data_IF_257568134256
#
_entry.id   IF_257568134256
#
_cell.length_a   1.000
_cell.length_b   1.000
_cell.length_c   1.000
_cell.angle_alpha   90.00
_cell.angle_beta   90.00
_cell.angle_gamma   90.00
#
_symmetry.space_group_name_H-M   'P 1'
#
loop_
_entity.id
_entity.type
_entity.pdbx_description
1 polymer ?
#
# COMPACT_ATOMS: atom_id res chain seq x y z
N UNK A 1 -0.57 76.70 -9.19
CA UNK A 1 -0.70 74.80 -8.82
C UNK A 1 -0.03 73.75 -9.28
N UNK A 2 1.31 74.37 -9.17
CA UNK A 2 2.52 73.38 -9.88
C UNK A 2 3.62 72.99 -8.93
N UNK A 3 3.28 74.29 -7.37
CA UNK A 3 4.57 73.86 -6.64
C UNK A 3 3.75 73.17 -5.61
N UNK A 4 2.90 73.22 -5.32
CA UNK A 4 2.03 72.35 -4.40
C UNK A 4 2.41 70.86 -4.49
N UNK A 5 1.98 70.22 -5.90
CA UNK A 5 2.86 68.79 -5.98
C UNK A 5 4.11 68.62 -5.98
N UNK A 6 5.17 69.26 -6.11
CA UNK A 6 6.31 69.24 -5.98
C UNK A 6 6.53 69.24 -4.13
N UNK A 7 5.84 69.81 -3.24
CA UNK A 7 5.87 69.71 -1.59
C UNK A 7 6.02 68.36 -1.55
N UNK A 8 4.68 67.94 -2.03
CA UNK A 8 3.81 66.59 -2.01
C UNK A 8 4.95 65.54 -2.33
N UNK A 9 5.05 65.45 -3.58
CA UNK A 9 6.07 65.19 -3.80
C UNK A 9 7.64 64.70 -2.93
N UNK A 10 8.01 65.89 -2.82
CA UNK A 10 9.12 65.59 -2.31
C UNK A 10 9.39 65.31 -0.58
N UNK A 11 8.00 65.43 0.43
CA UNK A 11 7.54 64.61 1.15
C UNK A 11 7.37 63.01 1.32
N UNK A 12 6.81 62.80 0.01
CA UNK A 12 6.36 61.36 -0.14
C UNK A 12 7.73 60.21 -0.40
N UNK A 13 8.86 61.24 -1.25
CA UNK A 13 10.22 60.75 -1.49
C UNK A 13 11.49 60.87 -0.13
N UNK A 14 11.04 61.86 0.34
CA UNK A 14 11.60 61.49 1.84
C UNK A 14 11.45 60.44 2.75
N UNK A 15 10.15 60.07 2.75
CA UNK A 15 9.44 59.11 3.34
C UNK A 15 9.81 57.72 2.94
N UNK A 16 9.83 57.74 1.90
CA UNK A 16 10.45 56.18 1.10
C UNK A 16 12.10 56.13 1.35
N UNK A 17 12.66 57.35 1.76
CA UNK A 17 14.33 56.88 1.89
C UNK A 17 14.14 56.88 3.49
N UNK A 18 13.84 57.79 4.51
CA UNK A 18 14.38 57.20 5.89
C UNK A 18 13.25 56.03 5.88
N UNK A 19 12.33 55.46 5.68
CA UNK A 19 12.06 54.08 5.56
C UNK A 19 12.81 52.55 4.98
N UNK A 20 13.85 53.21 4.32
CA UNK A 20 15.07 52.21 3.77
C UNK A 20 16.07 52.21 4.74
N UNK A 21 16.58 52.91 5.61
CA UNK A 21 17.48 52.83 5.96
C UNK A 21 17.41 52.13 7.83
N UNK A 22 16.35 52.33 8.48
CA UNK A 22 16.05 51.97 9.40
C UNK A 22 15.73 50.54 10.10
N UNK A 23 15.89 49.29 8.80
CA UNK A 23 16.12 47.89 8.95
C UNK A 23 17.17 47.16 8.32
N UNK A 24 18.29 47.66 8.43
CA UNK A 24 19.95 47.16 8.30
C UNK A 24 20.56 46.89 9.66
N UNK A 25 19.56 46.90 10.84
CA UNK A 25 20.46 46.33 11.70
C UNK A 25 19.40 45.90 12.74
N UNK A 26 19.44 44.33 12.72
CA UNK A 26 18.21 43.69 13.56
C UNK A 26 17.05 42.90 12.51
N UNK A 27 18.16 41.70 11.71
CA UNK A 27 16.92 40.43 10.89
C UNK A 27 17.87 39.82 11.35
N UNK A 28 18.37 39.04 12.42
CA UNK A 28 18.50 37.22 12.25
C UNK A 28 16.63 37.35 12.69
N UNK A 29 16.11 37.56 12.00
CA UNK A 29 14.47 36.91 12.29
C UNK A 29 14.90 35.30 11.87
N UNK A 30 14.61 34.87 13.26
CA UNK A 30 14.34 33.26 13.53
C UNK A 30 13.25 33.10 12.15
N UNK A 31 13.72 31.93 11.42
CA UNK A 31 12.36 31.36 10.70
C UNK A 31 11.87 30.44 11.60
N UNK A 32 10.96 30.81 12.51
CA UNK A 32 9.62 30.32 12.64
C UNK A 32 9.45 29.31 12.28
N UNK A 33 10.73 28.32 11.92
CA UNK A 33 10.20 26.80 11.33
C UNK A 33 8.76 26.46 12.24
N UNK A 34 7.98 26.07 12.30
CA UNK A 34 7.02 25.00 13.65
C UNK A 34 8.16 24.68 13.85
N UNK A 35 8.37 24.76 15.50
CA UNK A 35 9.45 23.86 15.85
C UNK A 35 8.35 22.44 16.27
N UNK A 36 8.76 21.78 15.47
CA UNK A 36 7.73 20.26 15.32
C UNK A 36 8.78 19.28 15.92
N UNK A 37 9.91 19.40 16.99
CA UNK A 37 10.07 19.02 17.85
C UNK A 37 8.78 19.22 18.86
N UNK A 38 8.06 17.93 18.82
CA UNK A 38 6.84 17.14 19.20
C UNK A 38 8.08 16.89 20.46
N UNK A 39 8.09 17.05 21.78
CA UNK A 39 9.30 16.36 22.90
C UNK A 39 8.83 14.60 22.56
N UNK A 40 9.84 13.93 23.10
CA UNK A 40 9.83 12.62 22.49
C UNK A 40 8.57 12.12 23.89
N UNK A 41 7.67 11.31 23.72
CA UNK A 41 7.03 10.76 24.52
C UNK A 41 7.72 10.65 26.02
N UNK A 42 7.07 10.46 27.17
CA UNK A 42 7.78 9.87 28.46
C UNK A 42 7.54 8.45 27.88
N UNK A 43 8.69 7.73 28.80
CA UNK A 43 8.86 6.13 28.70
C UNK A 43 7.57 5.60 29.65
N UNK A 44 6.98 4.30 29.20
CA UNK A 44 6.28 3.75 29.52
C UNK A 44 6.80 2.56 30.13
N UNK A 45 7.37 2.02 31.22
CA UNK A 45 7.72 0.62 31.56
C UNK A 45 6.71 -0.19 31.34
N UNK A 46 7.51 -0.81 30.58
CA UNK A 46 7.16 -2.78 29.67
C UNK A 46 6.17 -3.88 30.55
N UNK A 47 5.75 -3.08 31.98
CA UNK A 47 5.08 -3.81 33.07
C UNK A 47 3.44 -2.89 33.28
N UNK A 48 3.79 -1.66 32.40
CA UNK A 48 2.99 -0.68 33.24
C UNK A 48 1.98 -0.84 31.12
N UNK A 49 2.81 -0.83 30.35
CA UNK A 49 2.31 -1.25 28.87
C UNK A 49 1.04 -1.68 28.77
N UNK A 50 -0.11 -1.28 28.35
CA UNK A 50 -1.52 -1.82 27.54
C UNK A 50 -1.46 -1.48 26.35
N UNK A 51 -1.59 -2.87 25.63
CA UNK A 51 -1.78 -2.26 24.17
C UNK A 51 -3.23 -3.18 23.47
N UNK A 52 -4.28 -2.64 22.49
CA UNK A 52 -5.23 -2.82 21.98
C UNK A 52 -4.96 -3.35 20.34
N UNK A 53 -5.74 -4.44 20.16
CA UNK A 53 -5.71 -4.00 18.99
C UNK A 53 -7.29 -4.20 18.15
N UNK A 54 -7.95 -3.37 17.31
CA UNK A 54 -9.10 -3.08 16.61
C UNK A 54 -9.61 -3.54 15.12
N UNK A 55 -10.12 -4.50 15.01
CA UNK A 55 -10.48 -5.43 13.84
C UNK A 55 -11.65 -5.46 13.00
N UNK A 56 -11.80 -5.41 11.94
CA UNK A 56 -12.71 -5.19 10.88
C UNK A 56 -14.19 -6.22 11.15
N UNK A 57 -13.09 -7.85 10.78
CA UNK A 57 -13.87 -8.95 11.04
C UNK A 57 -13.09 -10.13 11.98
N UNK A 58 -13.47 -10.97 12.35
CA UNK A 58 -12.98 -11.96 13.00
C UNK A 58 -11.88 -12.67 11.89
N UNK A 59 -11.33 -14.39 12.99
CA UNK A 59 -10.48 -14.22 12.67
C UNK A 59 -10.54 -15.56 10.50
N UNK A 60 -11.97 -15.97 10.66
CA UNK A 60 -12.39 -16.07 9.30
C UNK A 60 -12.22 -15.50 8.07
N UNK A 61 -11.63 -13.99 8.36
CA UNK A 61 -11.18 -13.46 7.02
C UNK A 61 -9.77 -13.66 7.21
N UNK A 62 -8.90 -13.70 6.18
CA UNK A 62 -7.54 -14.08 6.06
C UNK A 62 -6.78 -12.79 6.25
N UNK A 63 -7.17 -11.84 6.09
CA UNK A 63 -6.30 -10.38 6.51
C UNK A 63 -6.57 -10.26 8.06
N UNK A 64 -7.71 -10.07 8.14
CA UNK A 64 -7.94 -9.76 9.81
C UNK A 64 -7.23 -11.17 10.68
N UNK A 65 -6.73 -12.10 10.62
CA UNK A 65 -6.33 -13.47 11.08
C UNK A 65 -5.34 -12.98 11.08
N UNK A 66 -4.47 -12.30 10.09
CA UNK A 66 -3.13 -12.26 9.84
C UNK A 66 -2.71 -10.97 10.62
N UNK A 67 -3.63 -10.19 11.01
CA UNK A 67 -3.20 -8.58 12.15
C UNK A 67 -3.27 -9.47 13.06
N UNK A 68 -4.39 -10.34 13.73
CA UNK A 68 -4.27 -10.95 15.39
C UNK A 68 -3.29 -11.64 15.47
N UNK A 69 -2.83 -13.01 14.72
CA UNK A 69 -1.59 -13.64 14.72
C UNK A 69 -0.29 -12.80 14.81
N UNK A 70 0.06 -11.79 14.37
CA UNK A 70 0.77 -10.85 14.31
C UNK A 70 1.27 -10.10 15.84
N UNK A 71 -0.17 -9.81 15.95
CA UNK A 71 -0.29 -8.93 17.41
C UNK A 71 0.09 -9.61 18.19
N UNK A 72 -0.67 -11.12 18.35
CA UNK A 72 -0.36 -11.78 19.44
C UNK A 72 1.14 -12.25 19.63
N UNK A 73 1.94 -12.52 18.39
CA UNK A 73 3.17 -13.02 18.41
C UNK A 73 3.88 -11.95 18.53
N UNK A 74 3.67 -10.40 18.57
CA UNK A 74 4.45 -9.71 18.89
C UNK A 74 4.49 -9.44 20.42
N UNK A 75 3.15 -8.99 20.73
CA UNK A 75 3.17 -8.91 22.07
C UNK A 75 4.22 -10.07 22.93
N UNK A 76 3.80 -11.32 23.10
CA UNK A 76 4.37 -12.23 22.92
C UNK A 76 6.12 -12.33 23.14
N UNK A 77 6.41 -11.83 21.77
CA UNK A 77 7.79 -11.51 21.74
C UNK A 77 8.20 -10.12 22.53
N UNK A 78 7.42 -9.24 22.72
CA UNK A 78 7.88 -8.21 23.71
C UNK A 78 7.70 -8.29 24.79
N UNK A 79 7.24 -9.63 25.51
CA UNK A 79 6.90 -10.21 26.97
C UNK A 79 5.79 -9.86 27.61
N UNK A 80 4.60 -9.32 26.59
CA UNK A 80 3.28 -8.64 27.23
C UNK A 80 2.55 -9.81 27.99
N UNK A 81 1.96 -9.81 29.07
CA UNK A 81 0.80 -10.88 29.18
C UNK A 81 -0.02 -10.80 28.49
N UNK A 82 -0.99 -11.63 28.86
CA UNK A 82 -2.51 -11.68 28.19
C UNK A 82 -3.28 -10.47 29.00
N UNK A 83 -3.08 -9.97 30.02
CA UNK A 83 -3.78 -8.79 30.99
C UNK A 83 -3.08 -7.78 30.05
N UNK A 84 -1.91 -7.57 29.78
CA UNK A 84 -1.71 -6.43 28.69
C UNK A 84 -2.15 -5.83 27.66
N UNK A 85 -2.90 -7.08 27.04
CA UNK A 85 -3.17 -6.44 25.60
C UNK A 85 -4.99 -7.13 25.28
N UNK A 86 -6.03 -6.22 24.81
CA UNK A 86 -6.89 -6.62 24.12
C UNK A 86 -6.84 -7.00 22.56
N UNK A 87 -7.82 -7.78 22.01
CA UNK A 87 -8.37 -7.37 21.23
C UNK A 87 -9.97 -7.60 20.54
N UNK A 88 -10.09 -6.61 19.54
CA UNK A 88 -12.01 -7.01 19.81
C UNK A 88 -11.75 -6.52 18.34
N UNK A 89 -13.29 -7.61 17.96
CA UNK A 89 -13.19 -7.95 16.37
C UNK A 89 -14.60 -7.53 16.03
N UNK A 90 -15.06 -7.25 14.83
CA UNK A 90 -16.26 -7.25 14.42
C UNK A 90 -16.65 -5.65 14.48
N UNK A 91 -15.44 -4.69 14.54
CA UNK A 91 -16.26 -3.67 14.85
C UNK A 91 -16.00 -2.38 12.97
N UNK A 92 -17.05 -2.09 12.71
CA UNK A 92 -17.42 -1.80 11.97
C UNK A 92 -17.01 -0.31 11.22
N UNK A 93 -16.51 0.10 10.14
CA UNK A 93 -16.03 0.80 9.88
C UNK A 93 -17.07 2.99 9.94
N UNK A 94 -17.13 2.55 11.18
CA UNK A 94 -18.36 3.89 11.70
C UNK A 94 -17.59 4.19 13.21
N UNK A 95 -18.60 4.80 14.19
CA UNK A 95 -18.62 5.74 15.32
C UNK A 95 -18.22 4.53 16.17
N UNK A 96 -18.56 3.18 16.46
CA UNK A 96 -18.20 2.32 16.91
C UNK A 96 -16.43 1.40 17.04
N UNK A 97 -15.98 2.27 15.79
CA UNK A 97 -14.26 2.37 16.30
C UNK A 97 -13.69 3.48 16.89
N UNK A 98 -13.94 4.89 17.08
CA UNK A 98 -14.04 5.58 17.83
C UNK A 98 -14.13 5.49 19.03
N UNK A 99 -15.38 4.89 19.74
CA UNK A 99 -16.24 4.26 20.84
C UNK A 99 -15.43 3.27 21.32
N UNK A 100 -15.00 2.27 20.74
CA UNK A 100 -13.75 1.55 21.24
C UNK A 100 -12.29 2.00 21.27
N UNK A 101 -11.60 2.95 20.42
CA UNK A 101 -10.62 3.94 20.81
C UNK A 101 -10.69 4.26 22.02
N UNK A 102 -11.74 5.28 22.11
CA UNK A 102 -12.12 6.13 23.39
C UNK A 102 -11.67 5.11 24.54
N UNK A 103 -12.48 4.04 24.69
CA UNK A 103 -12.83 3.12 25.84
C UNK A 103 -11.64 2.46 26.01
N UNK A 104 -10.76 2.10 25.17
CA UNK A 104 -9.52 1.71 25.51
C UNK A 104 -8.27 2.91 26.55
N UNK A 105 -8.75 4.02 25.81
CA UNK A 105 -8.18 5.57 26.49
C UNK A 105 -8.46 5.45 27.65
N UNK A 106 -9.22 5.61 28.13
CA UNK A 106 -9.87 5.48 29.70
C UNK A 106 -9.67 4.92 29.96
N UNK A 107 -9.94 3.15 29.83
CA UNK A 107 -8.83 2.02 30.77
C UNK A 107 -7.65 2.09 30.77
N UNK A 108 -7.16 3.26 30.11
CA UNK A 108 -5.62 3.16 30.61
C UNK A 108 -4.31 2.49 29.36
N UNK A 109 -4.85 2.41 28.27
CA UNK A 109 -4.50 1.59 27.35
C UNK A 109 -3.10 2.82 26.86
N UNK A 110 -2.03 2.52 26.27
CA UNK A 110 -0.71 3.45 25.73
C UNK A 110 -0.98 3.33 24.49
N UNK A 111 -1.33 2.28 24.14
CA UNK A 111 -1.13 2.24 22.43
C UNK A 111 -2.74 1.18 21.76
N UNK A 112 -2.89 1.86 20.80
CA UNK A 112 -4.19 0.91 20.34
C UNK A 112 -3.90 1.17 18.75
N UNK A 113 -4.36 -0.10 18.10
CA UNK A 113 -4.08 -0.19 16.70
C UNK A 113 -5.64 -0.89 16.16
N UNK A 114 -5.59 -0.15 14.81
CA UNK A 114 -7.07 -0.40 13.64
C UNK A 114 -5.97 -0.95 12.21
N UNK A 115 -6.93 -1.79 11.84
CA UNK A 115 -6.53 -3.09 11.02
C UNK A 115 -7.40 -2.06 9.34
N UNK A 116 -8.43 -1.54 9.00
CA UNK A 116 -8.72 -1.35 8.12
C UNK A 116 -9.13 0.29 7.88
N UNK A 117 -9.05 0.22 6.40
CA UNK A 117 -8.72 1.45 5.48
C UNK A 117 -9.82 2.57 6.58
N UNK A 118 -11.43 1.91 6.65
CA UNK A 118 -12.38 3.12 6.84
C UNK A 118 -12.09 3.42 8.58
N UNK A 119 -11.14 2.44 9.72
CA UNK A 119 -11.39 3.18 10.48
C UNK A 119 -10.77 4.83 11.00
N UNK A 120 -9.66 5.11 9.86
CA UNK A 120 -8.85 5.99 10.15
C UNK A 120 -9.78 7.39 10.57
N UNK A 121 -10.35 7.82 10.25
CA UNK A 121 -11.23 9.33 10.54
C UNK A 121 -11.40 9.09 12.21
N UNK A 122 -12.03 7.88 12.67
CA UNK A 122 -12.20 7.25 13.75
C UNK A 122 -11.34 7.58 15.11
N UNK A 123 -10.22 6.83 14.06
CA UNK A 123 -8.96 6.47 14.98
C UNK A 123 -8.46 7.64 15.53
N UNK A 124 -8.23 8.85 14.20
CA UNK A 124 -7.69 10.49 14.54
C UNK A 124 -8.68 11.47 15.18
N UNK A 125 -10.09 10.76 15.15
CA UNK A 125 -10.86 11.57 16.12
C UNK A 125 -10.63 11.48 17.52
N UNK A 126 -10.02 9.65 17.81
CA UNK A 126 -9.24 9.54 19.26
C UNK A 126 -8.11 9.91 19.29
N UNK A 127 -7.62 10.05 18.55
CA UNK A 127 -6.30 10.99 18.73
C UNK A 127 -6.11 12.28 18.80
N UNK A 128 -7.36 13.01 18.32
CA UNK A 128 -7.46 14.12 18.67
C UNK A 128 -7.80 14.86 20.40
N UNK A 129 -8.84 13.82 20.89
CA UNK A 129 -9.05 13.88 22.06
C UNK A 129 -8.17 12.94 23.46
N UNK A 130 -7.35 12.07 22.97
CA UNK A 130 -6.99 11.45 23.57
C UNK A 130 -5.21 11.41 23.52
N UNK A 131 -4.82 12.61 23.93
CA UNK A 131 -3.68 13.14 23.81
C UNK A 131 -2.28 11.99 24.38
N UNK A 132 -2.46 11.13 25.37
CA UNK A 132 -1.68 10.44 26.22
C UNK A 132 -1.10 9.02 25.45
N UNK A 133 -2.44 8.62 24.33
CA UNK A 133 -1.94 7.29 23.83
C UNK A 133 -1.77 7.21 22.41
N UNK A 134 -1.01 7.10 22.22
CA UNK A 134 -0.79 6.49 20.58
C UNK A 134 -1.49 5.70 19.28
N UNK A 135 -2.34 6.16 18.73
CA UNK A 135 -3.44 5.91 18.11
C UNK A 135 -2.56 4.96 16.59
N UNK A 136 -2.76 4.13 16.22
CA UNK A 136 -2.06 3.43 15.08
C UNK A 136 -2.81 2.83 13.86
N UNK A 137 -2.64 3.19 12.67
CA UNK A 137 -3.90 3.24 11.43
C UNK A 137 -3.54 2.31 10.79
N UNK A 138 -3.74 1.02 10.23
CA UNK A 138 -2.75 0.52 8.95
C UNK A 138 -3.95 1.21 7.24
N UNK A 139 -3.13 1.16 6.77
CA UNK A 139 -3.67 1.33 5.31
C UNK A 139 -3.98 3.33 5.22
N UNK A 140 -3.81 4.06 6.14
CA UNK A 140 -4.52 5.37 6.15
C UNK A 140 -3.47 6.01 5.37
N UNK A 141 -3.91 7.11 4.92
CA UNK A 141 -3.64 8.51 4.25
C UNK A 141 -2.85 9.98 4.94
N UNK A 142 -3.43 9.80 6.16
CA UNK A 142 -4.02 11.30 6.74
C UNK A 142 -2.35 11.66 7.54
N UNK A 143 -1.91 10.68 8.28
CA UNK A 143 -1.01 11.02 9.35
C UNK A 143 -0.13 12.08 9.40
N UNK A 144 0.44 12.14 7.84
CA UNK A 144 1.87 12.98 7.58
C UNK A 144 0.83 14.27 7.68
N UNK A 145 -0.16 14.43 7.44
CA UNK A 145 -0.76 15.89 7.11
C UNK A 145 -1.69 16.31 8.50
N UNK A 146 -1.88 15.26 8.87
CA UNK A 146 -3.22 15.78 9.79
C UNK A 146 -2.42 16.54 11.07
N UNK A 147 -1.74 16.58 11.58
CA UNK A 147 -0.52 17.46 12.29
C UNK A 147 -1.11 17.13 13.42
N UNK A 148 -1.46 16.12 13.84
CA UNK A 148 -1.73 15.21 15.19
C UNK A 148 -0.40 13.75 15.91
N UNK A 149 0.18 14.56 16.45
CA UNK A 149 1.43 13.77 16.72
C UNK A 149 1.32 12.35 17.33
N UNK A 150 0.73 11.90 17.87
CA UNK A 150 0.06 10.65 18.49
C UNK A 150 -0.48 10.08 17.18
N UNK A 151 -1.01 9.89 16.63
CA UNK A 151 -1.32 9.45 15.02
C UNK A 151 -0.86 8.91 14.05
N UNK A 152 -0.59 7.86 13.57
CA UNK A 152 0.14 7.11 12.98
C UNK A 152 0.02 6.11 12.10
N UNK A 153 -0.27 6.03 10.34
CA UNK A 153 -0.23 5.60 9.53
C UNK A 153 0.95 4.17 9.47
N UNK A 154 0.34 3.26 9.00
CA UNK A 154 1.62 2.29 8.82
C UNK A 154 0.87 0.76 7.72
N UNK A 155 1.58 0.86 6.79
CA UNK A 155 1.68 -0.43 5.63
C UNK A 155 3.04 -1.05 5.39
N UNK A 156 2.88 -1.62 4.82
CA UNK A 156 4.04 -2.73 4.47
C UNK A 156 3.90 -2.29 2.47
N UNK A 157 5.22 -2.88 2.07
CA UNK A 157 5.37 -2.83 0.46
C UNK A 157 4.79 -3.64 -0.08
N UNK A 158 3.58 -4.18 -0.16
CA UNK A 158 2.97 -5.49 -0.93
C UNK A 158 3.37 -5.67 -2.54
N UNK A 159 3.46 -4.64 -3.12
CA UNK A 159 4.22 -4.40 -4.28
C UNK A 159 5.13 -5.80 -4.55
N UNK A 160 6.19 -5.42 -3.14
CA UNK A 160 7.77 -5.96 -3.66
C UNK A 160 6.92 -7.75 -3.45
N UNK A 161 6.13 -8.35 -2.52
CA UNK A 161 6.24 -9.56 -2.47
C UNK A 161 5.27 -9.94 -3.59
N UNK A 162 4.22 -9.16 -4.44
CA UNK A 162 3.63 -9.37 -5.72
C UNK A 162 4.16 -9.61 -6.50
N UNK A 163 5.43 -8.90 -6.60
CA UNK A 163 7.02 -8.91 -7.88
C UNK A 163 7.26 -10.12 -7.81
N UNK A 164 7.76 -10.64 -6.69
CA UNK A 164 8.01 -11.99 -6.48
C UNK A 164 6.85 -13.04 -6.90
N UNK A 165 5.81 -13.34 -6.44
CA UNK A 165 4.85 -13.96 -6.50
C UNK A 165 4.67 -13.75 -7.80
N UNK A 166 4.92 -12.92 -8.82
CA UNK A 166 4.35 -12.70 -10.30
C UNK A 166 5.36 -13.54 -10.97
N UNK A 167 6.12 -13.17 -10.60
CA UNK A 167 8.08 -13.76 -11.13
C UNK A 167 7.88 -15.54 -11.31
N UNK A 168 7.23 -15.84 -9.60
CA UNK A 168 6.69 -17.57 -9.78
C UNK A 168 5.90 -17.62 -10.73
N UNK A 169 4.51 -16.73 -10.94
CA UNK A 169 3.77 -17.05 -12.11
C UNK A 169 4.00 -17.35 -13.25
N UNK A 170 4.87 -16.29 -13.79
CA UNK A 170 5.72 -16.26 -14.68
C UNK A 170 6.67 -17.68 -15.20
N UNK A 171 7.37 -18.06 -14.09
CA UNK A 171 7.80 -19.79 -14.15
C UNK A 171 6.90 -20.81 -14.64
N UNK A 172 5.88 -20.43 -13.83
CA UNK A 172 4.94 -21.50 -13.87
C UNK A 172 4.19 -21.03 -15.70
N UNK A 173 4.09 -20.11 -16.08
CA UNK A 173 3.14 -19.96 -17.21
C UNK A 173 4.44 -20.19 -18.69
N UNK A 174 5.64 -20.01 -17.77
CA UNK A 174 6.76 -20.47 -18.74
C UNK A 174 6.86 -21.87 -19.30
N UNK A 175 7.10 -23.03 -17.70
CA UNK A 175 6.84 -24.30 -17.96
C UNK A 175 5.70 -24.43 -18.96
N UNK A 176 4.45 -24.02 -18.77
CA UNK A 176 3.07 -24.12 -19.77
C UNK A 176 3.55 -23.87 -21.28
N UNK A 177 4.70 -23.39 -21.40
CA UNK A 177 4.76 -23.41 -22.81
C UNK A 177 5.65 -24.78 -23.65
N UNK A 178 5.92 -25.58 -22.47
CA UNK A 178 6.64 -26.58 -22.92
C UNK A 178 5.72 -27.49 -23.81
N UNK A 179 6.24 -28.03 -25.43
CA UNK A 179 5.27 -28.61 -26.27
C UNK A 179 5.94 -29.97 -26.41
N UNK A 180 6.28 -30.53 -25.08
CA UNK A 180 6.51 -32.15 -24.58
C UNK A 180 5.14 -32.19 -23.99
N UNK A 181 4.19 -31.41 -23.23
CA UNK A 181 3.09 -31.48 -22.47
C UNK A 181 1.99 -31.54 -23.78
N UNK A 182 0.81 -32.32 -23.50
CA UNK A 182 -0.61 -32.55 -24.01
C UNK A 182 -1.09 -31.04 -23.61
N UNK A 183 -1.09 -30.28 -24.49
CA UNK A 183 -2.06 -28.56 -23.82
C UNK A 183 -0.70 -27.54 -23.57
N UNK A 184 0.24 -27.17 -24.48
CA UNK A 184 1.27 -26.41 -24.18
C UNK A 184 0.72 -25.11 -24.70
N UNK A 185 0.74 -24.10 -24.24
CA UNK A 185 0.52 -22.59 -24.38
C UNK A 185 1.20 -22.01 -25.52
N UNK A 186 0.18 -21.41 -26.45
CA UNK A 186 0.94 -20.33 -27.41
C UNK A 186 1.49 -18.86 -26.81
N UNK A 187 2.09 -18.20 -27.86
CA UNK A 187 2.30 -16.94 -27.25
C UNK A 187 0.60 -15.74 -27.35
N UNK A 188 -0.12 -16.01 -27.91
CA UNK A 188 -1.45 -15.77 -28.21
C UNK A 188 -2.14 -15.74 -26.89
N UNK A 189 -1.90 -17.34 -26.13
CA UNK A 189 -2.44 -17.83 -25.14
C UNK A 189 -1.83 -17.22 -23.77
N UNK A 190 -0.67 -16.44 -23.74
CA UNK A 190 0.02 -15.89 -22.76
C UNK A 190 -0.59 -15.25 -21.55
N UNK A 191 -2.21 -15.39 -21.53
CA UNK A 191 -2.96 -15.10 -20.65
C UNK A 191 -3.09 -14.68 -19.57
N UNK A 192 -3.18 -14.01 -18.12
CA UNK A 192 -3.71 -14.39 -17.24
C UNK A 192 -4.56 -13.65 -15.97
N UNK A 193 -5.22 -14.06 -15.62
CA UNK A 193 -6.28 -13.35 -14.90
C UNK A 193 -5.89 -12.80 -13.33
N UNK A 194 -6.72 -11.57 -12.86
CA UNK A 194 -6.64 -11.40 -11.24
C UNK A 194 -8.51 -10.87 -10.95
N UNK A 195 -8.38 -11.58 -10.40
CA UNK A 195 -9.60 -11.16 -9.27
C UNK A 195 -9.06 -10.12 -8.23
N UNK A 196 -9.90 -8.59 -8.30
CA UNK A 196 -9.66 -7.17 -7.54
C UNK A 196 -10.98 -7.46 -6.44
N UNK A 197 -10.67 -6.63 -5.40
CA UNK A 197 -11.41 -6.34 -4.96
C UNK A 197 -12.25 -5.35 -5.62
N UNK A 198 -11.62 -3.92 -5.23
CA UNK A 198 -11.81 -2.95 -5.23
C UNK A 198 -10.80 -2.06 -6.64
N UNK A 199 -11.09 -0.86 -7.08
CA UNK A 199 -10.02 -0.59 -8.02
C UNK A 199 -9.43 0.65 -7.15
N UNK A 200 -9.04 0.45 -6.08
CA UNK A 200 -8.04 1.10 -5.40
C UNK A 200 -6.70 1.36 -5.07
N UNK A 201 -5.98 2.31 -5.45
CA UNK A 201 -4.34 1.98 -5.48
C UNK A 201 -3.52 0.80 -4.84
N UNK A 202 -4.24 0.30 -3.58
CA UNK A 202 -3.08 -0.97 -2.93
C UNK A 202 -3.30 -2.12 -4.07
N UNK A 203 -4.80 -1.87 -4.57
CA UNK A 203 -5.37 -3.15 -5.73
C UNK A 203 -4.38 -2.89 -6.83
N UNK A 204 -4.31 -1.86 -7.76
CA UNK A 204 -4.00 -1.47 -9.18
C UNK A 204 -2.34 -1.62 -8.82
N UNK A 205 -1.98 -1.25 -7.61
CA UNK A 205 -0.56 -1.53 -6.99
C UNK A 205 -0.21 -3.16 -7.47
N UNK A 206 -0.87 -3.78 -6.52
CA UNK A 206 -0.39 -5.16 -6.44
C UNK A 206 -0.46 -5.96 -7.82
N UNK A 207 -1.65 -5.92 -8.68
CA UNK A 207 -2.01 -6.90 -9.42
C UNK A 207 -0.91 -6.22 -10.22
N UNK A 208 -0.42 -4.91 -11.04
CA UNK A 208 0.92 -4.40 -11.82
C UNK A 208 1.44 -4.35 -11.28
N UNK A 209 2.59 -4.82 -10.08
CA UNK A 209 3.38 -5.25 -9.96
C UNK A 209 3.60 -7.06 -9.73
N UNK A 210 2.73 -7.59 -9.49
CA UNK A 210 2.34 -9.23 -9.85
C UNK A 210 2.59 -9.23 -11.58
N UNK A 211 2.05 -8.55 -12.35
CA UNK A 211 1.86 -8.58 -13.92
C UNK A 211 3.57 -7.69 -14.40
N UNK A 212 4.33 -7.27 -13.77
CA UNK A 212 5.38 -6.65 -14.25
C UNK A 212 6.20 -7.95 -13.40
N UNK A 213 6.29 -8.74 -12.68
CA UNK A 213 6.59 -10.07 -11.93
C UNK A 213 6.64 -10.96 -13.37
N UNK A 214 5.50 -11.35 -13.84
CA UNK A 214 5.38 -12.42 -15.38
C UNK A 214 6.07 -12.00 -16.30
N UNK A 215 5.95 -10.54 -16.31
CA UNK A 215 6.69 -9.99 -17.81
C UNK A 215 8.23 -9.80 -17.77
N UNK A 216 8.49 -10.00 -16.23
CA UNK A 216 10.02 -10.48 -16.60
C UNK A 216 10.49 -11.93 -16.83
N UNK A 217 9.46 -12.15 -17.00
CA UNK A 217 9.95 -13.68 -17.07
C UNK A 217 9.46 -13.96 -19.01
N UNK A 218 8.42 -13.98 -19.12
CA UNK A 218 7.18 -14.29 -20.24
C UNK A 218 6.77 -12.52 -20.39
N UNK A 219 7.59 -12.21 -21.61
CA UNK A 219 7.59 -9.99 -21.89
C UNK A 219 6.64 -10.27 -22.74
N UNK A 220 5.50 -11.17 -23.16
CA UNK A 220 4.24 -10.90 -24.29
C UNK A 220 3.19 -11.15 -23.34
N UNK A 221 3.02 -11.55 -21.90
CA UNK A 221 2.01 -11.95 -21.35
C UNK A 221 1.39 -10.64 -21.02
N UNK A 222 0.05 -10.68 -20.90
CA UNK A 222 -1.11 -9.92 -20.90
C UNK A 222 -1.85 -10.32 -19.86
N UNK A 223 -2.74 -9.99 -18.66
CA UNK A 223 -3.74 -9.49 -17.84
C UNK A 223 -4.81 -9.19 -18.21
N UNK A 224 -5.95 -9.50 -17.35
CA UNK A 224 -7.27 -9.37 -17.56
C UNK A 224 -7.78 -9.16 -15.88
N UNK A 225 -8.25 -7.83 -15.42
CA UNK A 225 -8.71 -8.10 -14.02
C UNK A 225 -10.34 -7.52 -14.52
N UNK A 226 -10.85 -8.21 -13.20
CA UNK A 226 -12.24 -7.55 -13.15
C UNK A 226 -12.54 -7.75 -11.34
N UNK A 227 -13.39 -6.61 -10.85
CA UNK A 227 -13.51 -5.97 -9.58
C UNK A 227 -14.47 -7.07 -9.35
N UNK A 228 -15.26 -7.92 -8.06
CA UNK A 228 -15.57 -7.64 -6.91
C UNK A 228 -16.64 -7.20 -6.55
N UNK A 229 -16.15 -6.07 -5.78
CA UNK A 229 -16.64 -4.87 -5.46
C UNK A 229 -16.98 -5.44 -4.49
N UNK A 230 -16.17 -5.98 -3.51
CA UNK A 230 -15.93 -6.28 -2.24
C UNK A 230 -14.64 -6.89 -1.78
N UNK A 231 -13.97 -6.69 -0.20
CA UNK A 231 -12.85 -7.66 0.20
C UNK A 231 -12.92 -8.72 0.24
N UNK A 232 -13.90 -9.80 0.94
CA UNK A 232 -14.80 -11.01 0.98
C UNK A 232 -16.13 -11.25 0.48
N UNK A 233 -16.02 -12.29 -0.34
CA UNK A 233 -17.13 -12.43 -1.08
C UNK A 233 -16.89 -14.15 -1.85
N UNK A 234 -17.08 -14.62 -1.38
CA UNK A 234 -16.19 -16.47 -1.82
C UNK A 234 -16.99 -16.57 -3.43
N UNK A 235 -18.77 -16.36 -3.46
CA UNK A 235 -19.30 -16.46 -4.52
C UNK A 235 -18.69 -15.82 -5.56
N UNK A 236 -18.57 -14.42 -5.24
CA UNK A 236 -18.48 -13.80 -6.30
C UNK A 236 -16.89 -13.74 -6.76
N UNK A 237 -16.12 -13.92 -5.99
CA UNK A 237 -14.45 -14.12 -6.10
C UNK A 237 -14.65 -15.37 -7.21
N UNK A 238 -15.17 -16.40 -6.87
CA UNK A 238 -15.54 -17.93 -7.51
C UNK A 238 -16.03 -17.79 -8.81
N UNK A 239 -17.01 -16.87 -9.15
CA UNK A 239 -17.64 -16.76 -10.50
C UNK A 239 -16.70 -15.72 -11.46
N UNK A 240 -16.01 -14.50 -10.52
CA UNK A 240 -14.72 -13.83 -11.26
C UNK A 240 -13.97 -14.85 -11.71
N UNK A 241 -13.69 -15.41 -10.84
CA UNK A 241 -12.53 -16.31 -11.27
C UNK A 241 -12.78 -17.04 -12.76
N UNK A 242 -13.59 -18.16 -12.64
CA UNK A 242 -14.35 -18.80 -13.74
C UNK A 242 -14.44 -17.94 -14.61
N UNK A 243 -15.31 -16.94 -14.88
CA UNK A 243 -15.25 -15.89 -16.16
C UNK A 243 -14.44 -15.20 -16.73
N UNK A 244 -12.91 -15.11 -15.72
CA UNK A 244 -11.52 -15.21 -16.88
C UNK A 244 -10.81 -16.27 -16.95
N UNK A 245 -10.92 -17.53 -16.13
CA UNK A 245 -11.02 -19.14 -16.79
C UNK A 245 -11.54 -19.00 -18.08
N UNK A 246 -13.23 -18.49 -18.51
CA UNK A 246 -13.44 -18.84 -19.92
C UNK A 246 -13.08 -17.74 -20.58
N UNK A 247 -12.40 -16.44 -19.92
CA UNK A 247 -12.06 -16.15 -21.19
C UNK A 247 -10.21 -16.07 -21.67
N UNK A 248 -9.87 -17.08 -21.33
CA UNK A 248 -8.90 -17.69 -21.80
C UNK A 248 -7.78 -17.54 -20.88
N UNK A 249 -7.70 -17.28 -19.65
CA UNK A 249 -7.20 -17.05 -18.36
C UNK A 249 -6.27 -18.31 -18.07
N UNK A 250 -4.74 -18.55 -18.23
CA UNK A 250 -4.23 -19.77 -18.21
C UNK A 250 -3.78 -19.53 -16.46
N UNK A 251 -3.44 -18.42 -16.02
CA UNK A 251 -3.20 -18.45 -14.26
C UNK A 251 -4.09 -17.53 -13.98
N UNK A 252 -4.48 -17.67 -12.60
CA UNK A 252 -5.21 -16.65 -12.03
C UNK A 252 -4.53 -16.18 -10.39
N UNK A 253 -4.14 -14.91 -10.47
CA UNK A 253 -4.20 -14.64 -8.90
C UNK A 253 -5.16 -13.71 -8.70
N UNK A 254 -5.48 -13.36 -7.13
CA UNK A 254 -6.51 -12.32 -6.49
C UNK A 254 -6.02 -11.53 -5.45
N UNK A 255 -6.20 -10.35 -5.32
CA UNK A 255 -6.28 -9.29 -3.62
C UNK A 255 -7.64 -9.40 -3.63
N UNK A 256 -7.92 -10.38 -2.71
CA UNK A 256 -9.54 -10.44 -2.27
C UNK A 256 -9.06 -11.65 -0.79
N UNK A 257 -10.05 -11.91 0.23
CA UNK A 257 -9.85 -12.11 1.43
C UNK A 257 -10.22 -13.32 1.55
N UNK A 258 -10.73 -14.16 0.87
CA UNK A 258 -11.72 -15.54 0.86
C UNK A 258 -10.78 -16.63 0.07
N UNK A 259 -11.02 -17.99 -0.48
CA UNK A 259 -11.18 -19.08 -1.30
C UNK A 259 -11.46 -18.95 -2.62
N UNK A 260 -12.39 -17.82 -2.88
CA UNK A 260 -13.22 -18.18 -3.68
C UNK A 260 -12.51 -19.03 -5.06
N UNK A 261 -11.84 -17.48 -5.39
CA UNK A 261 -11.00 -17.98 -6.47
C UNK A 261 -9.77 -19.17 -6.63
N UNK A 262 -8.90 -19.24 -5.60
CA UNK A 262 -8.62 -20.54 -5.21
C UNK A 262 -9.56 -22.15 -5.96
N UNK A 263 -10.34 -22.13 -5.46
CA UNK A 263 -11.19 -23.10 -5.30
C UNK A 263 -11.57 -23.20 -7.18
N UNK A 264 -12.49 -22.24 -7.76
CA UNK A 264 -12.26 -22.02 -9.06
C UNK A 264 -11.28 -22.71 -10.06
N UNK A 265 -10.06 -22.22 -9.17
CA UNK A 265 -8.65 -22.91 -10.11
C UNK A 265 -8.66 -24.16 -10.27
N UNK A 266 -8.69 -24.66 -8.56
CA UNK A 266 -8.82 -26.10 -8.20
C UNK A 266 -10.05 -26.85 -9.37
N UNK A 267 -11.04 -26.43 -9.34
CA UNK A 267 -11.89 -27.06 -9.93
C UNK A 267 -11.52 -26.92 -11.49
N UNK A 268 -11.06 -26.19 -12.36
CA UNK A 268 -10.96 -26.20 -13.54
C UNK A 268 -9.10 -26.53 -13.85
N UNK A 269 -8.63 -26.80 -12.77
CA UNK A 269 -6.63 -27.43 -12.81
C UNK A 269 -5.98 -26.45 -13.50
N UNK A 270 -6.46 -24.90 -13.26
CA UNK A 270 -5.70 -23.52 -13.28
C UNK A 270 -5.15 -23.34 -12.31
N UNK A 271 -3.69 -22.76 -12.51
CA UNK A 271 -2.57 -22.50 -11.38
C UNK A 271 -3.02 -21.11 -10.74
N UNK A 272 -3.00 -21.13 -9.33
CA UNK A 272 -3.58 -19.97 -8.52
C UNK A 272 -2.11 -19.44 -7.46
N UNK A 273 -1.99 -18.03 -7.68
CA UNK A 273 -1.31 -17.30 -6.44
C UNK A 273 -2.07 -16.54 -5.90
N UNK A 274 -2.10 -17.10 -4.80
CA UNK A 274 -2.90 -16.16 -3.56
C UNK A 274 -2.30 -15.17 -2.67
N UNK A 275 -3.27 -14.26 -2.08
CA UNK A 275 -2.48 -13.38 -0.93
C UNK A 275 -2.70 -13.49 0.80
N UNK A 276 -1.94 -13.30 1.66
CA UNK A 276 -1.73 -13.79 2.86
C UNK A 276 -2.12 -14.96 2.80
N UNK A 277 -2.17 -16.18 2.27
CA UNK A 277 -2.06 -17.37 2.77
C UNK A 277 -1.89 -18.17 1.75
N UNK A 278 -1.28 -19.55 2.24
CA UNK A 278 -1.20 -20.50 0.95
C UNK A 278 -2.81 -21.29 1.20
N UNK A 279 -2.86 -21.87 -0.28
CA UNK A 279 -4.89 -22.46 0.01
C UNK A 279 -4.61 -23.91 -0.28
N UNK A 280 -3.26 -24.66 0.04
CA UNK A 280 -3.56 -25.43 0.16
C UNK A 280 -3.84 -26.75 -1.26
N UNK A 281 -4.82 -26.52 -2.66
CA UNK A 281 -4.79 -27.10 -3.52
C UNK A 281 -3.75 -27.22 -4.42
N UNK A 282 -3.84 -28.45 -5.32
CA UNK A 282 -2.85 -28.72 -6.01
C UNK A 282 -2.36 -28.33 -7.11
N UNK A 283 -3.12 -26.78 -7.24
CA UNK A 283 -3.40 -25.73 -8.17
C UNK A 283 -2.25 -24.66 -8.37
N UNK A 284 -2.10 -24.68 -6.16
CA UNK A 284 -1.34 -23.29 -5.84
C UNK A 284 -0.01 -23.54 -6.39
N UNK A 285 0.42 -22.35 -6.91
CA UNK A 285 2.13 -21.59 -7.08
C UNK A 285 2.56 -21.36 -5.80
N UNK A 286 2.13 -20.66 -5.34
CA UNK A 286 2.71 -19.53 -3.97
C UNK A 286 1.75 -18.19 -3.65
N UNK A 287 2.06 -17.55 -2.62
CA UNK A 287 1.40 -16.68 -2.00
C UNK A 287 2.03 -15.30 -1.61
N UNK A 288 1.87 -13.95 -1.53
CA UNK A 288 2.48 -13.06 -1.00
C UNK A 288 1.67 -12.82 0.36
N UNK A 289 2.89 -12.81 1.61
CA UNK A 289 2.21 -12.29 2.83
C UNK A 289 2.60 -11.02 3.30
N UNK A 290 2.06 -10.77 4.04
CA UNK A 290 2.62 -9.33 4.76
C UNK A 290 2.47 -9.85 6.47
N UNK A 291 3.95 -9.09 7.04
CA UNK A 291 4.20 -9.64 8.57
C UNK A 291 4.18 -8.57 9.17
N UNK A 292 2.95 -8.43 10.05
CA UNK A 292 2.83 -7.22 10.97
C UNK A 292 3.73 -7.28 12.29
N UNK A 293 4.34 -8.22 12.41
CA UNK A 293 5.22 -8.54 13.69
C UNK A 293 6.30 -7.34 13.97
N UNK A 294 6.71 -7.06 12.32
CA UNK A 294 8.22 -5.52 12.95
C UNK A 294 7.35 -4.34 13.12
N UNK A 295 6.22 -4.32 12.59
CA UNK A 295 5.75 -3.13 12.90
C UNK A 295 4.99 -2.97 14.07
N UNK A 296 4.18 -3.86 14.78
CA UNK A 296 3.79 -4.01 15.96
C UNK A 296 5.05 -3.64 17.54
N UNK A 297 6.02 -4.41 16.99
CA UNK A 297 7.16 -4.42 17.32
C UNK A 297 7.74 -3.12 18.00
N UNK A 298 7.99 -2.64 16.22
CA UNK A 298 8.72 -1.30 16.44
C UNK A 298 8.06 -0.10 17.04
N UNK A 299 6.40 0.02 17.06
CA UNK A 299 5.58 1.01 17.63
C UNK A 299 5.58 0.24 19.08
N UNK A 300 5.64 -0.61 19.55
CA UNK A 300 5.79 -0.97 21.18
C UNK A 300 7.11 -0.37 21.83
N UNK A 301 7.89 -0.46 20.90
CA UNK A 301 9.76 -0.61 21.12
C UNK A 301 9.35 1.13 21.17
N UNK A 302 8.79 1.81 20.38
CA UNK A 302 8.71 3.15 20.51
C UNK A 302 8.17 3.70 22.02
N UNK A 303 6.83 2.92 22.07
CA UNK A 303 6.40 3.08 23.73
C UNK A 303 7.08 2.65 24.90
N UNK A 304 7.49 2.00 25.13
CA UNK A 304 8.68 1.37 25.95
C UNK A 304 9.85 2.57 26.17
N UNK A 305 10.85 2.96 24.95
CA UNK A 305 11.46 3.49 25.50
C UNK A 305 11.58 5.04 25.41
N UNK A 306 10.54 5.77 24.84
CA UNK A 306 9.73 6.90 24.52
C UNK A 306 10.49 7.86 23.68
N UNK A 307 10.22 7.04 22.67
CA UNK A 307 10.78 7.36 21.11
C UNK A 307 9.47 7.82 20.41
N UNK A 308 9.02 9.04 19.58
CA UNK A 308 8.57 8.94 18.64
C UNK A 308 7.78 8.05 17.76
N UNK A 309 6.87 7.59 17.63
CA UNK A 309 6.75 6.72 16.06
C UNK A 309 6.46 7.30 14.69
N UNK A 310 7.13 6.95 14.14
CA UNK A 310 7.02 8.00 12.71
C UNK A 310 5.05 7.89 12.15
N UNK A 311 4.89 9.17 11.77
CA UNK A 311 3.82 8.94 11.12
C UNK A 311 3.36 8.20 9.81
N UNK A 312 4.09 8.19 9.21
CA UNK A 312 4.11 7.02 8.22
C UNK A 312 5.09 5.82 8.60
N UNK A 313 5.18 4.73 8.94
CA UNK A 313 6.00 3.92 8.69
C UNK A 313 5.42 2.67 7.40
N UNK A 314 6.36 2.13 6.51
CA UNK A 314 6.28 1.15 5.64
C UNK A 314 7.43 0.50 5.61
N UNK A 315 6.96 -1.23 5.50
CA UNK A 315 7.78 -1.87 6.02
C UNK A 315 8.07 -2.76 4.40
N UNK A 316 9.12 -3.27 4.39
CA UNK A 316 9.22 -3.82 2.89
C UNK A 316 9.68 -5.17 3.54
N UNK A 317 10.44 -5.99 2.34
CA UNK A 317 10.97 -7.78 2.31
C UNK A 317 12.27 -7.37 2.74
N UNK A 318 12.77 -5.88 3.09
CA UNK A 318 14.10 -6.02 3.78
C UNK A 318 13.77 -6.21 5.33
N UNK A 319 12.73 -5.49 5.80
CA UNK A 319 12.37 -5.32 7.15
C UNK A 319 11.43 -6.64 7.72
N UNK A 320 11.31 -7.80 6.70
CA UNK A 320 10.71 -8.71 6.83
C UNK A 320 8.97 -8.62 7.04
N UNK A 321 8.54 -7.08 6.55
CA UNK A 321 7.43 -6.77 6.61
C UNK A 321 6.63 -7.31 5.56
N UNK A 322 6.79 -8.08 4.49
CA UNK A 322 6.74 -8.13 3.43
C UNK A 322 7.27 -9.87 3.30
N UNK A 323 6.81 -10.94 3.21
CA UNK A 323 6.93 -12.22 2.79
C UNK A 323 6.42 -13.03 1.88
N UNK A 324 7.12 -13.96 1.15
CA UNK A 324 6.17 -14.93 0.25
C UNK A 324 6.02 -16.36 0.99
N UNK A 325 4.91 -17.39 0.61
CA UNK A 325 5.13 -18.61 1.35
C UNK A 325 5.92 -19.77 1.05
N UNK A 326 5.82 -21.05 1.57
CA UNK A 326 6.17 -21.95 0.75
C UNK A 326 5.58 -22.64 -0.70
N UNK A 327 6.92 -22.71 -1.28
CA UNK A 327 6.04 -22.84 -2.80
C UNK A 327 5.01 -23.64 -2.44
N UNK A 328 3.68 -24.14 -3.70
CA UNK A 328 3.11 -25.08 -3.56
C UNK A 328 3.53 -26.49 -4.39
N UNK A 329 2.61 -26.90 -5.10
CA UNK A 329 2.96 -28.23 -5.67
C UNK A 329 2.88 -27.82 -7.28
N UNK A 330 2.14 -26.54 -7.65
CA UNK A 330 2.23 -26.23 -9.37
C UNK A 330 2.62 -25.29 -9.01
N UNK A 331 4.19 -24.90 -8.68
CA UNK A 331 5.38 -24.29 -8.73
C UNK A 331 5.84 -24.83 -9.28
N UNK A 332 6.84 -23.95 -10.52
CA UNK A 332 7.76 -24.46 -11.88
C UNK A 332 8.92 -25.40 -10.97
N UNK A 333 9.62 -26.16 -11.62
CA UNK A 333 11.13 -26.17 -10.94
C UNK A 333 12.00 -24.97 -11.44
N UNK A 334 13.13 -24.97 -9.89
CA UNK A 334 14.07 -23.99 -10.33
C UNK A 334 13.22 -22.08 -9.78
N UNK A 335 12.06 -22.61 -9.29
CA UNK A 335 11.29 -21.15 -8.82
C UNK A 335 11.95 -20.49 -7.58
N UNK A 336 12.44 -21.58 -6.51
CA UNK A 336 13.22 -20.76 -5.11
C UNK A 336 14.45 -20.13 -5.34
N UNK A 337 15.00 -20.97 -6.27
CA UNK A 337 16.28 -20.34 -6.59
C UNK A 337 16.48 -19.29 -7.30
N UNK A 338 15.25 -18.71 -8.29
CA UNK A 338 14.91 -17.28 -8.89
C UNK A 338 14.63 -16.98 -8.38
N UNK A 339 13.59 -16.89 -6.81
CA UNK A 339 13.07 -15.97 -6.02
C UNK A 339 14.41 -15.50 -5.24
N UNK A 340 14.94 -16.61 -4.49
CA UNK A 340 16.05 -15.63 -3.84
C UNK A 340 17.00 -15.07 -4.35
N UNK A 341 17.09 -15.25 -5.81
CA UNK A 341 17.99 -14.46 -6.66
C UNK A 341 17.24 -12.71 -6.95
N UNK A 342 16.19 -12.44 -7.35
CA UNK A 342 15.25 -11.83 -7.09
C UNK A 342 14.99 -10.55 -5.91
N UNK A 343 14.51 -11.77 -4.82
CA UNK A 343 14.66 -11.12 -3.30
C UNK A 343 15.85 -10.58 -2.82
N UNK A 344 16.94 -10.62 -3.33
CA UNK A 344 18.48 -10.38 -3.36
C UNK A 344 18.77 -8.78 -4.25
N UNK A 345 18.09 -8.56 -5.00
CA UNK A 345 18.05 -7.64 -5.96
C UNK A 345 16.87 -6.60 -5.76
N UNK A 346 16.03 -6.94 -4.83
CA UNK A 346 14.86 -5.73 -3.87
C UNK A 346 15.24 -5.31 -3.13
N UNK A 347 16.11 -6.07 -2.50
CA UNK A 347 16.78 -5.78 -1.15
C UNK A 347 17.79 -5.03 -1.32
N UNK A 348 18.55 -5.16 -2.46
CA UNK A 348 19.68 -4.29 -2.61
C UNK A 348 19.45 -3.14 -3.18
N UNK A 349 18.18 -2.94 -3.47
CA UNK A 349 17.59 -2.11 -4.62
C UNK A 349 18.16 -1.82 -6.47
N UNK A 350 19.04 -3.11 -6.40
CA UNK A 350 19.36 -3.59 -8.08
C UNK A 350 17.80 -3.01 -8.94
N UNK A 351 16.89 -3.67 -8.27
CA UNK A 351 15.44 -4.01 -9.19
C UNK A 351 14.57 -3.19 -8.09
N UNK A 352 14.06 -2.05 -8.56
CA UNK A 352 12.82 -1.35 -8.67
C UNK A 352 11.81 -2.08 -9.29
N UNK A 353 10.62 -2.45 -8.97
CA UNK A 353 9.53 -2.88 -8.95
C UNK A 353 8.91 -2.14 -10.46
N UNK A 354 8.62 -0.53 -9.96
CA UNK A 354 7.86 0.19 -11.16
C UNK A 354 9.11 1.06 -11.97
N UNK A 355 9.93 0.62 -12.16
CA UNK A 355 10.86 1.06 -13.25
C UNK A 355 10.52 1.20 -14.29
N UNK A 356 10.49 2.52 -14.48
CA UNK A 356 9.57 3.21 -15.74
C UNK A 356 9.78 2.76 -16.62
N UNK A 357 11.14 2.28 -17.46
CA UNK A 357 11.97 1.45 -18.60
C UNK A 357 11.01 0.08 -18.60
N UNK A 358 10.12 -0.82 -17.61
CA UNK A 358 9.80 -1.81 -18.03
C UNK A 358 8.18 -1.77 -18.35
N UNK A 359 7.80 -1.06 -18.34
CA UNK A 359 6.33 -0.56 -18.57
C UNK A 359 6.04 0.72 -19.51
N UNK A 360 5.04 0.61 -20.76
CA UNK A 360 4.15 2.15 -20.94
C UNK A 360 2.70 2.29 -20.87
N UNK A 361 2.61 3.38 -20.85
CA UNK A 361 1.14 3.73 -20.18
C UNK A 361 -0.01 4.77 -21.31
N UNK A 362 0.70 3.79 -22.57
CA UNK A 362 -0.15 4.99 -23.47
C UNK A 362 -1.46 4.50 -23.54
N UNK A 363 -2.37 3.39 -23.21
CA UNK A 363 -4.07 3.36 -22.57
C UNK A 363 -4.16 4.29 -21.32
N UNK A 364 -3.42 4.14 -20.67
CA UNK A 364 -3.90 5.10 -19.33
C UNK A 364 -3.90 6.56 -20.02
N UNK A 365 -2.97 7.21 -20.97
CA UNK A 365 -3.09 8.42 -21.35
C UNK A 365 -4.52 8.67 -22.51
N UNK A 366 -4.96 7.66 -23.22
CA UNK A 366 -6.46 7.72 -23.50
C UNK A 366 -7.46 7.44 -22.75
N UNK A 367 -7.38 7.28 -21.48
CA UNK A 367 -8.35 7.16 -21.04
C UNK A 367 -9.42 8.68 -20.80
N UNK A 368 -10.68 8.58 -20.97
CA UNK A 368 -10.70 9.89 -20.99
C UNK A 368 -12.25 9.77 -19.71
N UNK A 369 -12.62 8.65 -18.80
CA UNK A 369 -12.76 8.57 -17.78
C UNK A 369 -12.97 9.44 -16.59
N UNK A 370 -14.35 9.57 -15.40
CA UNK A 370 -13.84 10.22 -14.74
C UNK A 370 -12.59 9.92 -13.37
N UNK A 371 -12.52 8.91 -14.27
CA UNK A 371 -11.16 8.37 -13.07
C UNK A 371 -9.47 8.00 -13.80
N UNK A 372 -9.86 9.04 -15.16
CA UNK A 372 -8.57 8.95 -15.60
C UNK A 372 -7.56 9.38 -14.83
N UNK A 373 -5.88 9.33 -15.56
CA UNK A 373 -4.85 10.23 -15.09
C UNK A 373 -4.44 10.69 -15.69
N UNK A 374 -4.95 10.31 -17.01
CA UNK A 374 -4.22 11.67 -18.14
C UNK A 374 -4.11 13.09 -17.89
N UNK A 375 -4.25 13.83 -17.14
CA UNK A 375 -4.04 14.97 -17.15
C UNK A 375 -2.66 14.92 -15.58
N UNK A 376 -2.22 13.91 -14.95
CA UNK A 376 -1.15 13.73 -14.32
C UNK A 376 0.10 12.92 -14.47
N UNK A 377 0.23 12.38 -16.11
CA UNK A 377 0.84 11.39 -16.76
C UNK A 377 1.90 12.53 -17.41
N UNK A 378 3.28 12.33 -17.07
CA UNK A 378 3.87 12.43 -18.31
C UNK A 378 4.92 11.38 -18.63
N UNK A 379 5.07 11.00 -20.11
CA UNK A 379 5.47 10.00 -20.85
C UNK A 379 6.57 10.76 -22.05
N UNK A 380 7.78 9.79 -22.58
CA UNK A 380 8.31 9.74 -23.54
C UNK A 380 7.56 9.85 -24.68
N UNK A 381 8.39 9.89 -25.91
CA UNK A 381 8.39 9.25 -27.15
C UNK A 381 7.83 7.65 -27.18
N UNK A 382 8.52 6.90 -26.89
CA UNK A 382 7.83 5.19 -26.41
C UNK A 382 6.69 5.21 -25.69
N UNK A 383 6.50 6.02 -24.76
CA UNK A 383 5.00 6.02 -23.71
C UNK A 383 5.72 5.17 -22.61
N UNK A 384 7.00 5.69 -21.80
CA UNK A 384 7.46 5.44 -20.82
C UNK A 384 6.90 7.14 -19.98
N UNK A 385 6.86 6.26 -18.55
CA UNK A 385 6.48 7.26 -17.30
C UNK A 385 7.72 8.46 -17.30
N UNK A 386 7.78 9.67 -17.37
CA UNK A 386 9.15 10.27 -17.17
C UNK A 386 8.64 11.45 -16.09
N UNK A 387 7.40 11.64 -15.50
CA UNK A 387 6.21 12.59 -14.52
C UNK A 387 5.22 11.77 -14.00
N UNK A 388 5.07 11.76 -12.64
CA UNK A 388 3.21 11.31 -12.31
C UNK A 388 3.07 12.28 -11.20
N UNK A 389 2.17 13.11 -11.29
CA UNK A 389 1.81 13.68 -9.98
C UNK A 389 0.73 12.81 -9.37
N UNK A 390 1.05 12.19 -8.01
CA UNK A 390 0.17 11.68 -7.49
C UNK A 390 -0.30 12.31 -6.48
N UNK A 391 -1.97 11.89 -5.86
CA UNK A 391 -2.45 12.66 -5.12
C UNK A 391 -1.50 12.40 -3.22
N UNK A 392 -0.96 12.79 -2.85
CA UNK A 392 0.01 12.56 -2.13
C UNK A 392 -0.54 12.99 -0.53
N UNK A 393 -1.01 13.96 -0.33
CA UNK A 393 -1.52 15.01 0.80
C UNK A 393 -2.82 14.62 0.53
N UNK A 394 -3.96 13.61 -0.28
CA UNK A 394 -4.99 13.44 -0.01
C UNK A 394 -6.22 14.16 0.49
N UNK A 395 -6.35 15.52 0.42
CA UNK A 395 -7.52 16.57 1.07
C UNK A 395 -8.18 16.59 0.63
N UNK A 396 -8.66 15.14 0.04
CA UNK A 396 -10.35 15.13 -0.89
C UNK A 396 -10.47 15.89 -1.99
N UNK A 397 -9.34 16.14 -2.70
CA UNK A 397 -9.54 17.01 -4.29
C UNK A 397 -9.13 16.51 -5.46
N UNK A 398 -8.68 15.28 -4.57
CA UNK A 398 -7.77 14.23 -5.74
C UNK A 398 -7.07 14.54 -7.04
N UNK A 399 -6.82 15.97 -6.75
CA UNK A 399 -5.37 16.56 -7.35
C UNK A 399 -4.21 15.96 -7.04
N UNK A 400 -3.60 15.57 -8.18
CA UNK A 400 -1.97 15.45 -7.98
C UNK A 400 -1.18 16.68 -7.80
N UNK A 401 -0.57 16.58 -6.94
CA UNK A 401 0.56 17.66 -6.51
C UNK A 401 1.74 17.65 -6.16
N UNK A 402 2.54 15.68 -6.16
CA UNK A 402 3.56 15.35 -6.25
C UNK A 402 4.19 14.67 -6.95
N UNK A 403 5.32 15.22 -7.66
CA UNK A 403 5.92 14.37 -8.79
C UNK A 403 6.31 13.07 -7.91
N UNK A 404 6.38 11.83 -8.14
CA UNK A 404 6.81 10.34 -7.28
C UNK A 404 7.83 9.64 -8.71
N UNK A 405 7.95 10.08 -9.47
CA UNK A 405 9.02 9.31 -10.56
C UNK A 405 10.41 10.32 -9.83
N UNK A 406 11.16 8.98 -9.49
CA UNK A 406 12.51 9.57 -9.14
C UNK A 406 13.34 8.85 -9.61
N UNK A 407 14.79 9.37 -9.42
CA UNK A 407 16.29 8.25 -10.35
C UNK A 407 17.08 7.75 -9.29
N UNK A 408 17.63 6.95 -9.36
CA UNK A 408 18.04 6.24 -7.87
C UNK A 408 19.16 5.24 -8.63
N UNK A 409 20.40 5.09 -8.31
CA UNK A 409 21.37 4.11 -8.79
C UNK A 409 20.61 3.45 -10.12
N UNK A 410 20.44 4.90 -10.71
CA UNK A 410 20.45 5.02 -12.57
C UNK A 410 19.27 4.55 -13.07
N UNK A 411 18.16 3.91 -12.17
CA UNK A 411 17.08 3.40 -12.35
C UNK A 411 15.97 4.27 -12.04
N UNK A 412 15.07 4.93 -12.88
CA UNK A 412 14.04 5.83 -13.02
C UNK A 412 12.87 5.05 -13.05
N UNK A 413 11.89 5.08 -11.86
CA UNK A 413 10.90 4.11 -10.82
C UNK A 413 9.76 5.22 -10.37
N UNK A 414 8.81 4.66 -10.85
CA UNK A 414 7.77 4.83 -9.25
C UNK A 414 7.55 5.23 -8.10
N UNK A 415 8.24 6.04 -7.25
CA UNK A 415 8.26 5.91 -5.91
C UNK A 415 6.70 5.80 -4.67
N UNK A 416 6.30 4.44 -5.29
CA UNK A 416 5.00 4.37 -4.66
C UNK A 416 4.41 5.32 -3.08
N UNK A 417 5.36 4.75 -1.99
CA UNK A 417 5.04 4.62 -1.19
C UNK A 417 6.25 5.59 -0.18
N UNK A 418 6.59 6.85 -0.48
CA UNK A 418 7.57 7.65 -0.42
C UNK A 418 6.73 8.68 -0.05
N UNK A 419 6.18 9.35 -0.37
CA UNK A 419 5.33 10.60 0.84
C UNK A 419 4.51 10.48 1.65
N UNK A 420 3.63 8.84 1.59
CA UNK A 420 2.90 8.45 2.55
C UNK A 420 3.48 7.29 2.80
N UNK A 421 2.57 5.95 3.68
CA UNK A 421 2.90 5.19 3.75
C UNK A 421 1.82 3.84 3.12
N UNK A 422 0.78 4.54 2.73
CA UNK A 422 -0.15 4.22 1.73
C UNK A 422 -0.01 4.48 0.30
N UNK A 423 -0.13 2.98 -0.76
CA UNK A 423 0.21 3.50 -1.87
C UNK A 423 -0.74 4.20 -2.58
N UNK A 424 0.10 5.34 -4.30
CA UNK A 424 -0.44 5.90 -4.73
C UNK A 424 -0.43 5.36 -5.88
N UNK A 425 0.30 4.29 -6.62
CA UNK A 425 0.08 3.79 -7.66
C UNK A 425 -1.07 3.60 -8.15
N UNK A 426 -1.63 4.01 -8.92
CA UNK A 426 -3.16 4.09 -9.74
C UNK A 426 -3.14 4.41 -11.01
N UNK A 427 -2.21 3.95 -11.66
CA UNK A 427 -2.26 3.67 -13.35
C UNK A 427 -2.18 2.51 -13.70
N UNK A 428 -3.25 2.26 -15.14
CA UNK A 428 -3.26 1.44 -15.88
C UNK A 428 -2.33 1.02 -17.26
N UNK A 429 -1.24 0.43 -16.33
CA UNK A 429 -0.31 0.14 -17.71
C UNK A 429 -0.76 -0.74 -19.09
N UNK A 430 0.24 -0.72 -19.96
CA UNK A 430 -0.13 -1.46 -21.37
C UNK A 430 -0.01 -2.90 -21.00
N UNK A 431 -1.19 -3.73 -21.52
CA UNK A 431 -0.70 -5.20 -21.04
C UNK A 431 -2.26 -5.53 -20.22
N UNK A 432 -2.38 -4.72 -19.59
CA UNK A 432 -3.37 -4.71 -18.56
C UNK A 432 -5.00 -4.36 -19.00
N UNK A 433 -5.71 -5.00 -19.02
CA UNK A 433 -7.21 -5.03 -19.66
C UNK A 433 -8.16 -4.71 -18.35
N UNK A 434 -9.14 -3.87 -17.97
CA UNK A 434 -10.21 -4.33 -16.92
C UNK A 434 -11.55 -4.77 -17.83
N UNK A 435 -12.23 -5.67 -17.17
CA UNK A 435 -12.76 -6.56 -17.71
C UNK A 435 -14.54 -6.31 -17.20
N UNK A 436 -15.42 -6.02 -17.40
CA UNK A 436 -16.87 -5.99 -16.62
C UNK A 436 -16.98 -6.62 -15.53
N UNK A 437 -17.46 -6.00 -14.50
CA UNK A 437 -17.71 -6.27 -12.99
C UNK A 437 -19.00 -7.64 -13.14
N UNK A 438 -18.66 -8.63 -12.49
CA UNK A 438 -19.44 -9.80 -13.00
C UNK A 438 -20.73 -9.69 -11.66
N UNK A 439 -21.99 -9.37 -12.33
CA UNK A 439 -22.81 -9.19 -11.67
C UNK A 439 -23.31 -10.45 -10.86
N UNK A 440 -23.36 -11.04 -10.08
CA UNK A 440 -23.80 -11.64 -9.26
C UNK A 440 -25.52 -11.86 -8.91
N UNK A 441 -26.37 -13.06 -9.84
CA UNK A 441 -27.67 -12.99 -9.54
C UNK A 441 -27.30 -13.58 -7.66
N UNK A 442 -28.72 -13.14 -7.70
CA UNK A 442 -28.89 -13.48 -5.41
C UNK A 442 -29.07 -14.93 -5.36
#
# INVERSE_FOLDING_TARGET
MPMFKKILALALALMMILGCVAVLASCGKKTDTPDNTVPDPDPVPLAELKTALITLHGDQSTYDKNFIDAFKTACANKGLTTEQYSIVTDIPEGDQCYDKAAEFADDGYQLVFADSFGHEPYMLKAAKEFKSVQFCHATGTQAHTAGVANFHDAFASIYEGRYLAGVAAGLKLLEMYDTDNDGAITDDEAKIGYVGAWPYAEVISGYTSFFLGVKSVVSNATMQVRYTSSWYDEKAEKQTALALIDDGCKLISQHADSMGAPTACEERSIPNVSYNGATGTNTFVIASKINWVPYFEYAIDCVINGKKISADYTGTIGTDSVQITALGTAAAEGTQAKLDEVKAQLVSGALKVFDCSKFTVKNAKADTSAFSKASFITMDEEGHLTAYLADVDDDGTYTGETNVIKTEGGITYFAESDGRSAPYFDIIIDGISIGAAVVVEE
#
